data_IF_542169098956
#
_entry.id   IF_542169098956
#
_cell.length_a   1.000
_cell.length_b   1.000
_cell.length_c   1.000
_cell.angle_alpha   90.00
_cell.angle_beta   90.00
_cell.angle_gamma   90.00
#
_symmetry.space_group_name_H-M   'P 1'
#
loop_
_entity.id
_entity.type
_entity.pdbx_description
1 polymer ?
#
# COMPACT_ATOMS: atom_id res chain seq x y z
N UNK A 1 -9.85 12.82 -26.29
CA UNK A 1 -9.97 12.29 -25.08
C UNK A 1 -8.42 11.98 -24.23
N UNK A 2 -8.51 12.78 -23.32
CA UNK A 2 -6.96 11.92 -22.46
C UNK A 2 -6.91 11.16 -22.09
N UNK A 3 -6.03 9.90 -22.18
CA UNK A 3 -5.33 9.22 -21.90
C UNK A 3 -5.26 8.97 -19.68
N UNK A 4 -6.69 8.81 -19.11
CA UNK A 4 -6.40 8.64 -17.91
C UNK A 4 -6.07 7.62 -17.10
N UNK A 5 -5.08 6.44 -17.65
CA UNK A 5 -4.78 5.49 -17.05
C UNK A 5 -3.85 5.59 -14.96
N UNK A 6 -4.16 6.71 -15.14
CA UNK A 6 -3.05 6.79 -13.49
C UNK A 6 -4.07 7.34 -12.89
N UNK A 7 -5.13 7.89 -12.97
CA UNK A 7 -5.87 8.00 -11.88
C UNK A 7 -6.90 6.33 -11.30
N UNK A 8 -6.67 5.60 -12.43
CA UNK A 8 -6.97 4.20 -11.82
C UNK A 8 -6.22 3.51 -10.65
N UNK A 9 -4.91 3.94 -11.10
CA UNK A 9 -3.47 3.02 -9.68
C UNK A 9 -3.45 3.96 -8.27
N UNK A 10 -4.35 5.13 -8.83
CA UNK A 10 -4.58 5.88 -7.11
C UNK A 10 -5.91 5.49 -6.10
N UNK A 11 -6.66 5.59 -7.33
CA UNK A 11 -7.89 5.13 -6.75
C UNK A 11 -8.41 3.82 -6.05
N UNK A 12 -7.32 2.77 -7.12
CA UNK A 12 -6.88 1.65 -6.61
C UNK A 12 -6.51 1.29 -5.01
N UNK A 13 -5.48 2.04 -4.82
CA UNK A 13 -4.34 1.90 -4.04
C UNK A 13 -5.43 2.42 -2.66
N UNK A 14 -6.29 3.29 -3.22
CA UNK A 14 -7.02 4.25 -2.19
C UNK A 14 -8.00 3.29 -1.19
N UNK A 15 -8.78 2.42 -2.64
CA UNK A 15 -9.59 1.55 -1.74
C UNK A 15 -9.15 0.08 -1.36
N UNK A 16 -8.05 -0.40 -1.73
CA UNK A 16 -6.95 -1.10 -1.38
C UNK A 16 -6.61 -0.94 0.54
N UNK A 17 -6.72 0.29 0.56
CA UNK A 17 -5.89 1.28 2.11
C UNK A 17 -7.02 1.36 2.67
N UNK A 18 -8.44 1.64 2.04
CA UNK A 18 -9.65 1.96 2.77
C UNK A 18 -10.05 0.66 3.47
N UNK A 19 -10.03 -0.54 2.55
CA UNK A 19 -9.72 -2.03 3.12
C UNK A 19 -9.02 -2.51 3.62
N UNK A 20 -8.01 -2.30 4.00
CA UNK A 20 -6.75 -2.52 4.73
C UNK A 20 -5.78 -1.18 5.53
N UNK A 21 -7.15 -0.65 6.19
CA UNK A 21 -6.50 1.01 6.53
C UNK A 21 -5.76 0.64 7.95
N UNK A 22 -5.92 -0.73 8.92
CA UNK A 22 -5.13 -1.69 9.92
C UNK A 22 -3.03 -1.62 9.69
N UNK A 23 -2.81 -2.23 8.07
CA UNK A 23 -2.02 -2.58 7.61
C UNK A 23 -1.60 -1.49 6.93
N UNK A 24 -2.40 -0.33 6.35
CA UNK A 24 -1.83 0.91 5.80
C UNK A 24 -1.37 1.85 7.22
N UNK A 25 -1.98 2.13 7.74
CA UNK A 25 -1.91 2.75 9.36
C UNK A 25 -0.27 2.17 10.07
N UNK A 26 -0.49 0.70 10.40
CA UNK A 26 1.27 0.61 10.30
C UNK A 26 2.46 0.46 9.78
N UNK A 27 2.03 -0.11 8.46
CA UNK A 27 2.94 0.36 7.36
C UNK A 27 3.69 1.66 7.37
N UNK A 28 2.60 2.87 7.81
CA UNK A 28 2.90 4.09 7.66
C UNK A 28 3.60 4.74 8.73
N UNK A 29 3.13 3.79 9.92
CA UNK A 29 3.51 4.03 11.37
C UNK A 29 5.13 3.45 11.33
N UNK A 30 5.43 2.57 11.21
CA UNK A 30 6.64 1.62 10.84
C UNK A 30 7.78 2.52 9.90
N UNK A 31 7.30 3.15 8.79
CA UNK A 31 7.97 4.03 7.78
C UNK A 31 8.04 5.83 8.29
N UNK A 32 7.27 6.00 9.14
CA UNK A 32 7.78 7.56 9.99
C UNK A 32 8.59 7.61 10.91
N UNK A 33 8.15 6.58 11.52
CA UNK A 33 9.34 6.14 12.89
C UNK A 33 10.86 5.63 12.19
N UNK A 34 10.56 5.15 10.93
CA UNK A 34 12.11 4.61 10.57
C UNK A 34 12.77 5.60 9.47
N UNK A 35 11.98 6.30 9.17
CA UNK A 35 12.00 7.41 8.00
C UNK A 35 13.29 7.96 7.87
N UNK A 36 14.31 7.91 8.83
CA UNK A 36 15.77 8.75 8.90
C UNK A 36 16.57 7.17 8.76
N UNK A 37 16.21 6.22 8.83
CA UNK A 37 16.84 5.08 9.10
C UNK A 37 16.68 4.20 8.37
N UNK A 38 15.64 4.79 6.85
CA UNK A 38 15.25 3.83 5.84
C UNK A 38 16.38 2.38 5.55
N UNK A 39 16.48 1.33 6.05
CA UNK A 39 16.70 0.14 5.57
C UNK A 39 15.68 -0.26 4.48
N UNK A 40 16.19 -0.77 3.17
CA UNK A 40 15.37 -2.14 2.45
C UNK A 40 15.01 -2.82 3.80
N UNK A 41 13.90 -3.88 3.77
CA UNK A 41 13.65 -4.39 4.89
C UNK A 41 12.87 -4.11 6.07
N UNK A 42 13.20 -2.70 6.85
CA UNK A 42 12.53 -3.02 8.30
C UNK A 42 11.18 -2.69 8.04
N UNK A 43 10.49 -2.52 7.30
CA UNK A 43 9.19 -2.21 7.10
C UNK A 43 8.51 -3.50 6.15
N UNK A 44 9.25 -4.53 5.74
CA UNK A 44 8.80 -5.47 5.01
C UNK A 44 7.60 -6.33 5.20
N UNK A 45 7.73 -6.32 6.61
CA UNK A 45 6.80 -7.21 7.12
C UNK A 45 5.28 -6.87 7.05
N UNK A 46 5.42 -5.22 7.22
CA UNK A 46 4.00 -4.86 7.51
C UNK A 46 3.34 -4.37 5.74
N UNK A 47 4.91 -4.20 5.07
CA UNK A 47 4.01 -3.79 3.62
C UNK A 47 3.84 -4.97 2.66
N UNK A 48 4.47 -6.19 3.45
CA UNK A 48 3.96 -7.67 2.85
C UNK A 48 2.35 -8.01 3.26
N UNK A 49 2.06 -7.44 4.71
CA UNK A 49 0.38 -7.41 4.90
C UNK A 49 -0.37 -6.88 4.13
N UNK A 50 0.03 -5.64 4.08
CA UNK A 50 -0.24 -4.28 3.55
C UNK A 50 -1.18 -4.69 1.77
N UNK A 51 0.32 -5.08 1.26
CA UNK A 51 -0.01 -5.84 -0.44
C UNK A 51 -0.43 -6.92 -0.61
N UNK A 52 -0.62 -7.98 0.07
CA UNK A 52 -1.51 -9.32 0.33
C UNK A 52 -2.81 -8.76 0.88
N UNK A 53 -2.83 -7.74 1.35
CA UNK A 53 -4.38 -7.50 1.39
C UNK A 53 -5.21 -6.51 0.53
N UNK A 54 -4.31 -5.59 -0.22
CA UNK A 54 -4.46 -5.03 -0.92
C UNK A 54 -4.48 -5.91 -2.60
N UNK A 55 -3.97 -6.87 -2.60
CA UNK A 55 -4.10 -7.64 -4.05
C UNK A 55 -5.19 -8.33 -3.75
N UNK A 56 -5.51 -9.08 -2.77
CA UNK A 56 -6.79 -9.30 -2.32
C UNK A 56 -8.12 -8.25 -2.37
N UNK A 57 -8.13 -7.50 -2.20
CA UNK A 57 -9.33 -6.28 -2.32
C UNK A 57 -9.31 -5.99 -3.87
N UNK A 58 -7.87 -5.79 -4.39
CA UNK A 58 -8.14 -5.28 -5.53
C UNK A 58 -8.16 -6.41 -6.76
N UNK A 59 -8.52 -7.36 -6.50
CA UNK A 59 -8.82 -8.76 -7.44
C UNK A 59 -8.18 -8.79 -8.75
N UNK A 60 -7.08 -8.36 -8.57
CA UNK A 60 -6.24 -8.12 -9.84
C UNK A 60 -4.87 -9.09 -9.92
N UNK A 61 -5.94 -10.26 -10.40
CA UNK A 61 -4.67 -11.29 -10.90
C UNK A 61 -3.77 -10.65 -12.09
N UNK A 62 -2.59 -9.94 -11.42
CA UNK A 62 -1.69 -9.54 -12.59
C UNK A 62 -1.23 -11.04 -14.27
#
# INVERSE_FOLDING_TARGET
>A
MSNNKSAKGVALLARGAASCATQATAYGQCVAVSYRDMQRDQCAKEFQAFKDCVQKAVKRKW
#
